data_IF_593316343575
#
_entry.id   IF_593316343575
#
_cell.length_a   1.000
_cell.length_b   1.000
_cell.length_c   1.000
_cell.angle_alpha   90.00
_cell.angle_beta   90.00
_cell.angle_gamma   90.00
#
_symmetry.space_group_name_H-M   'P 1'
#
loop_
_entity.id
_entity.type
_entity.pdbx_description
1 polymer ?
#
# COMPACT_ATOMS: atom_id res chain seq x y z
N UNK A 1 -4.08 6.34 21.38
CA UNK A 1 -3.18 7.20 20.51
C UNK A 1 -2.20 6.63 20.25
N UNK A 2 -1.11 5.89 20.85
CA UNK A 2 -0.09 6.25 20.55
C UNK A 2 -0.40 4.86 19.27
N UNK A 3 -1.18 3.92 19.12
CA UNK A 3 -0.73 2.82 17.87
C UNK A 3 -2.12 3.27 16.79
N UNK A 4 -2.38 4.49 17.08
CA UNK A 4 -3.12 5.07 15.88
C UNK A 4 -2.31 6.01 15.25
N UNK A 5 -1.59 6.79 15.81
CA UNK A 5 -0.57 7.97 15.45
C UNK A 5 0.49 7.73 15.74
N UNK A 6 1.24 6.92 15.79
CA UNK A 6 3.17 6.20 16.10
C UNK A 6 3.19 5.00 15.14
N UNK A 7 2.33 4.14 15.27
CA UNK A 7 2.60 2.56 14.57
C UNK A 7 2.38 2.65 13.28
N UNK A 8 3.18 1.69 12.32
CA UNK A 8 2.99 1.61 10.90
C UNK A 8 4.02 2.38 10.06
N UNK A 9 3.74 2.37 8.55
CA UNK A 9 4.47 2.79 7.63
C UNK A 9 3.26 3.56 6.73
N UNK A 10 3.41 4.73 6.59
CA UNK A 10 2.79 5.05 5.61
C UNK A 10 2.72 4.72 3.74
N UNK A 11 0.99 4.69 3.38
CA UNK A 11 0.66 3.08 2.61
C UNK A 11 1.46 3.04 1.08
N UNK A 12 2.04 4.32 0.59
CA UNK A 12 2.43 4.05 -0.44
C UNK A 12 4.04 3.88 -0.61
N UNK A 13 4.65 4.14 0.31
CA UNK A 13 5.79 3.94 0.67
C UNK A 13 6.01 2.21 1.22
N UNK A 14 4.99 1.79 1.96
CA UNK A 14 4.71 0.09 2.47
C UNK A 14 4.38 -0.63 0.90
N UNK A 15 3.16 0.03 0.48
CA UNK A 15 3.07 -1.27 -0.79
C UNK A 15 4.04 -0.82 -1.81
N UNK A 16 4.97 0.41 -2.06
CA UNK A 16 6.32 -0.01 -3.14
C UNK A 16 7.17 -1.02 -2.34
N UNK A 17 7.79 -0.92 -0.59
CA UNK A 17 8.40 -2.02 -0.40
C UNK A 17 8.16 -3.16 -0.25
N UNK A 18 6.95 -4.00 -0.31
CA UNK A 18 6.23 -5.07 -0.68
C UNK A 18 6.34 -5.71 -1.80
N UNK A 19 5.97 -4.79 -2.74
CA UNK A 19 6.19 -4.72 -4.54
C UNK A 19 7.34 -5.19 -4.55
N UNK A 20 8.01 -4.34 -4.20
CA UNK A 20 9.20 -4.74 -4.75
C UNK A 20 10.16 -5.73 -4.18
N UNK A 21 10.13 -5.84 -2.84
CA UNK A 21 10.38 -7.44 -1.92
C UNK A 21 9.97 -8.73 -2.81
N UNK A 22 9.19 -8.42 -2.84
CA UNK A 22 8.67 -9.11 -4.38
C UNK A 22 8.84 -9.78 -5.02
N UNK A 23 8.66 -8.70 -6.54
CA UNK A 23 10.04 -8.94 -7.33
C UNK A 23 11.37 -9.03 -7.01
N UNK A 24 11.67 -8.53 -6.02
CA UNK A 24 13.50 -8.91 -5.87
C UNK A 24 13.20 -10.96 -5.42
N UNK A 25 12.48 -11.52 -4.92
CA UNK A 25 12.41 -12.47 -4.66
C UNK A 25 11.83 -13.22 -5.73
N UNK A 26 11.31 -12.79 -6.94
CA UNK A 26 10.88 -13.21 -8.23
C UNK A 26 9.78 -14.04 -7.99
N UNK A 27 8.81 -13.99 -7.16
CA UNK A 27 7.52 -13.92 -6.85
C UNK A 27 6.46 -12.97 -7.07
N UNK A 28 6.44 -11.99 -7.28
CA UNK A 28 5.70 -11.02 -7.73
C UNK A 28 3.92 -11.12 -8.55
N UNK A 29 4.55 -12.06 -9.42
CA UNK A 29 3.27 -12.75 -9.94
C UNK A 29 2.57 -13.77 -9.60
N UNK A 30 2.83 -14.31 -8.31
CA UNK A 30 2.24 -15.52 -7.67
C UNK A 30 1.45 -14.76 -6.21
N UNK A 31 1.63 -13.82 -6.25
CA UNK A 31 1.21 -13.07 -4.92
C UNK A 31 0.46 -11.30 -5.62
N UNK A 32 -1.55 -11.51 -5.21
CA UNK A 32 -1.83 -10.05 -5.55
C UNK A 32 -1.48 -9.19 -4.12
N UNK A 33 -1.57 -8.33 -4.36
CA UNK A 33 -1.23 -6.92 -3.32
C UNK A 33 -2.56 -5.87 -3.44
N UNK A 34 -3.40 -6.25 -2.35
CA UNK A 34 -4.37 -5.31 -2.33
C UNK A 34 -4.07 -3.80 -1.40
N UNK A 35 -4.23 -2.99 -2.07
CA UNK A 35 -3.82 -1.72 -1.20
C UNK A 35 -5.07 -0.74 -0.36
N UNK A 36 -5.01 -0.62 0.73
CA UNK A 36 -5.93 0.29 1.46
C UNK A 36 -5.12 1.18 2.39
N UNK A 37 -5.93 2.08 2.49
CA UNK A 37 -5.28 3.45 3.03
C UNK A 37 -5.50 4.82 2.73
N UNK A 38 -6.70 5.18 3.02
CA UNK A 38 -7.17 6.85 2.54
C UNK A 38 -7.70 6.33 1.36
N UNK A 39 -7.96 5.78 0.14
CA UNK A 39 -8.46 5.25 -1.11
C UNK A 39 -9.88 6.18 -0.81
N UNK A 40 -10.00 6.96 -1.82
CA UNK A 40 -11.53 7.41 -1.90
C UNK A 40 -11.77 7.81 -3.02
N UNK A 41 -10.77 8.29 -4.03
CA UNK A 41 -10.57 9.40 -5.53
C UNK A 41 -10.50 8.05 -6.49
N UNK A 42 -10.44 8.46 -7.36
CA UNK A 42 -9.82 7.29 -8.08
C UNK A 42 -8.37 7.75 -8.55
N UNK A 43 -8.27 9.16 -8.29
CA UNK A 43 -6.70 9.17 -8.18
C UNK A 43 -6.26 8.22 -7.12
N UNK A 44 -6.81 8.29 -6.28
CA UNK A 44 -5.57 7.28 -5.68
C UNK A 44 -5.68 5.98 -5.81
N UNK A 45 -6.58 5.55 -6.53
CA UNK A 45 -6.66 3.97 -7.12
C UNK A 45 -5.63 3.96 -7.84
N UNK A 46 -5.63 5.28 -9.11
CA UNK A 46 -4.30 5.28 -10.31
C UNK A 46 -3.38 5.70 -9.67
N UNK A 47 -3.00 5.62 -8.71
CA UNK A 47 -1.70 5.64 -8.06
C UNK A 47 -1.27 4.39 -7.14
N UNK A 48 -2.23 4.40 -6.73
CA UNK A 48 -2.02 3.05 -6.23
C UNK A 48 -2.02 1.52 -6.78
N UNK A 49 -1.92 1.45 -7.88
CA UNK A 49 -2.28 0.57 -8.95
C UNK A 49 -0.29 0.75 -9.43
N UNK A 50 -0.32 1.91 -9.85
CA UNK A 50 0.65 2.34 -10.19
C UNK A 50 2.32 2.03 -9.59
N UNK A 51 1.99 1.68 -8.46
CA UNK A 51 3.03 1.77 -7.65
C UNK A 51 3.37 -0.03 -6.56
N UNK A 52 2.18 -1.00 -7.29
CA UNK A 52 2.02 -2.39 -8.04
C UNK A 52 0.68 -2.81 -7.43
N UNK A 53 -0.27 -2.18 -6.89
CA UNK A 53 -1.39 -2.86 -6.09
C UNK A 53 -2.53 -4.03 -7.62
N UNK A 54 -3.01 -4.81 -7.14
CA UNK A 54 -3.47 -5.63 -7.95
C UNK A 54 -4.88 -5.00 -8.09
N UNK A 55 -5.44 -4.44 -6.68
CA UNK A 55 -7.04 -3.83 -6.42
C UNK A 55 -6.61 -2.68 -5.12
N UNK A 56 -7.65 -2.18 -4.94
CA UNK A 56 -7.78 -1.47 -3.77
C UNK A 56 -9.05 -1.47 -3.20
N UNK A 57 -8.65 -1.16 -1.80
CA UNK A 57 -10.29 -1.48 -0.43
C UNK A 57 -10.52 0.20 -0.12
N UNK A 58 -11.65 0.74 -0.12
CA UNK A 58 -11.92 1.76 0.48
C UNK A 58 -13.12 2.07 1.58
N UNK A 59 -12.49 1.50 2.80
CA UNK A 59 -13.44 1.63 3.57
C UNK A 59 -14.14 3.35 4.57
N UNK A 60 -13.21 3.80 3.92
CA UNK A 60 -13.49 4.95 4.44
C UNK A 60 -14.73 5.85 3.55
N UNK A 61 -14.08 6.21 2.36
CA UNK A 61 -15.14 6.62 1.02
C UNK A 61 -16.57 5.91 1.30
N UNK A 62 -16.60 4.71 1.33
CA UNK A 62 -18.13 3.73 1.79
C UNK A 62 -18.67 4.54 2.98
N UNK A 63 -17.33 4.61 3.94
CA UNK A 63 -18.74 5.15 5.01
C UNK A 63 -19.10 5.95 5.11
N UNK A 64 -18.84 7.14 4.08
CA UNK A 64 -19.15 8.84 3.87
C UNK A 64 -20.42 7.91 3.12
N UNK A 65 -20.13 7.28 1.90
CA UNK A 65 -21.66 7.23 1.28
C UNK A 65 -22.92 6.82 1.47
N UNK A 66 -22.25 6.04 2.69
CA UNK A 66 -23.55 5.79 3.83
C UNK A 66 -24.02 6.63 4.85
N UNK A 67 -22.91 7.44 5.00
CA UNK A 67 -23.71 9.02 5.71
C UNK A 67 -22.40 9.15 7.17
N UNK A 68 -21.73 8.35 7.23
CA UNK A 68 -20.89 9.01 7.99
C UNK A 68 -20.42 10.27 8.31
N UNK A 69 -20.54 10.76 9.53
CA UNK A 69 -20.40 12.23 9.58
C UNK A 69 -18.97 12.88 10.15
N UNK A 70 -18.27 11.97 10.16
CA UNK A 70 -16.56 11.46 11.28
C UNK A 70 -17.12 12.14 13.08
N UNK A 71 -18.10 11.83 12.70
CA UNK A 71 -18.29 11.95 14.71
C UNK A 71 -17.38 11.20 15.96
N UNK A 72 -16.37 10.73 15.18
CA UNK A 72 -15.70 9.88 16.06
C UNK A 72 -15.51 9.38 17.39
N UNK A 73 -17.02 8.91 17.65
CA UNK A 73 -17.35 8.08 18.39
C UNK A 73 -18.14 6.77 18.31
N UNK A 74 -16.87 5.97 17.41
CA UNK A 74 -17.80 4.89 16.33
C UNK A 74 -17.46 3.52 17.86
N UNK A 75 -16.52 3.61 18.74
CA UNK A 75 -15.62 2.44 19.81
C UNK A 75 -17.26 3.15 20.94
N UNK A 76 -17.57 3.89 20.99
CA UNK A 76 -18.82 4.36 22.38
C UNK A 76 -20.47 3.50 22.09
N UNK A 77 -20.13 2.68 20.98
CA UNK A 77 -21.69 2.41 20.92
C UNK A 77 -22.74 3.65 20.35
N UNK A 78 -22.18 4.81 20.49
CA UNK A 78 -23.34 5.85 20.46
C UNK A 78 -23.21 7.09 18.69
N UNK A 79 -22.69 5.81 17.70
CA UNK A 79 -22.78 6.65 16.23
C UNK A 79 -24.34 7.57 16.27
N UNK A 80 -23.73 9.17 16.02
CA UNK A 80 -25.14 9.55 16.01
C UNK A 80 -26.03 9.23 14.49
N UNK A 81 -25.57 8.76 13.82
CA UNK A 81 -25.38 8.44 12.49
C UNK A 81 -25.94 6.88 12.32
N UNK A 82 -26.14 6.20 13.05
CA UNK A 82 -26.56 4.44 13.29
C UNK A 82 -25.50 3.53 12.64
N UNK A 83 -24.49 4.04 12.00
CA UNK A 83 -23.37 3.19 11.45
C UNK A 83 -22.82 2.23 11.85
N UNK A 84 -21.88 2.58 13.43
CA UNK A 84 -21.20 2.00 14.04
C UNK A 84 -21.75 1.92 15.75
N UNK A 85 -23.08 1.53 15.57
CA UNK A 85 -23.85 1.13 16.72
C UNK A 85 -24.42 -0.27 16.79
N UNK A 86 -24.86 -0.35 17.83
CA UNK A 86 -25.31 -2.07 17.77
C UNK A 86 -26.90 -1.64 18.61
N UNK A 87 -27.14 -0.47 18.95
CA UNK A 87 -28.11 0.24 19.33
C UNK A 87 -29.08 0.18 18.15
N UNK A 88 -30.82 -0.41 18.59
CA UNK A 88 -31.46 -0.76 17.65
C UNK A 88 -32.14 0.45 16.94
N UNK A 89 -32.42 1.38 18.53
CA UNK A 89 -32.69 3.04 18.34
C UNK A 89 -32.47 3.98 17.28
N UNK A 90 -31.00 3.86 17.28
CA UNK A 90 -30.03 4.48 16.37
C UNK A 90 -29.99 4.03 15.08
N UNK A 91 -30.03 2.36 14.97
CA UNK A 91 -29.91 1.56 13.57
C UNK A 91 -30.93 2.25 12.89
N UNK A 92 -32.28 2.74 13.44
CA UNK A 92 -33.28 3.53 12.47
C UNK A 92 -32.81 4.44 12.02
N UNK A 93 -31.80 5.08 12.15
CA UNK A 93 -31.34 6.49 11.22
C UNK A 93 -30.86 5.96 9.67
N UNK A 94 -30.28 4.63 9.48
CA UNK A 94 -29.82 4.47 8.60
C UNK A 94 -31.66 3.46 7.67
N UNK A 95 -31.77 4.50 6.24
CA UNK A 95 -32.45 3.89 5.39
C UNK A 95 -32.01 3.18 4.23
N UNK A 96 -31.93 1.61 4.31
CA UNK A 96 -31.18 0.82 3.64
C UNK A 96 -31.71 1.33 1.89
N UNK A 97 -32.57 1.54 1.62
CA UNK A 97 -33.38 2.01 0.15
C UNK A 97 -32.23 2.97 -0.10
N UNK A 98 -32.33 4.51 0.74
CA UNK A 98 -31.50 5.50 0.17
C UNK A 98 -29.82 5.09 0.47
N UNK A 99 -29.20 4.70 1.72
CA UNK A 99 -28.33 4.10 1.58
C UNK A 99 -27.46 3.37 0.91
N UNK A 100 -27.43 2.61 0.28
CA UNK A 100 -27.03 1.23 -0.64
C UNK A 100 -27.42 2.13 -1.78
N UNK A 101 -28.87 2.58 -2.46
CA UNK A 101 -28.39 3.75 -3.47
C UNK A 101 -27.21 4.65 -3.65
N UNK A 102 -26.83 5.67 -2.50
CA UNK A 102 -26.01 6.34 -2.32
C UNK A 102 -24.72 5.50 -2.16
N UNK A 103 -24.48 4.76 -1.90
CA UNK A 103 -23.27 3.30 -1.65
C UNK A 103 -23.11 3.01 -3.49
N UNK A 104 -23.65 2.82 -4.37
CA UNK A 104 -23.89 2.22 -5.14
C UNK A 104 -23.46 3.52 -6.59
N UNK A 105 -23.90 4.68 -5.91
CA UNK A 105 -23.67 6.02 -6.82
C UNK A 105 -22.25 5.99 -6.82
N UNK A 106 -21.92 6.12 -5.46
CA UNK A 106 -20.44 6.44 -5.23
C UNK A 106 -19.55 5.25 -5.82
N UNK A 107 -19.36 3.96 -5.66
CA UNK A 107 -18.70 3.03 -6.49
C UNK A 107 -18.88 3.05 -8.08
N UNK A 108 -19.94 3.23 -8.89
CA UNK A 108 -20.12 3.93 -9.68
C UNK A 108 -19.41 5.34 -10.66
N UNK A 109 -19.55 6.00 -9.98
CA UNK A 109 -18.84 7.66 -10.21
C UNK A 109 -17.47 7.31 -10.17
N UNK A 110 -16.96 6.50 -8.49
CA UNK A 110 -15.64 6.11 -8.93
C UNK A 110 -14.70 5.29 -9.53
N UNK A 111 -15.66 4.40 -10.63
CA UNK A 111 -14.89 4.06 -11.86
C UNK A 111 -15.19 4.73 -12.88
N UNK A 112 -16.07 4.85 -13.10
CA UNK A 112 -16.06 6.39 -14.29
C UNK A 112 -15.09 6.86 -14.23
N UNK A 113 -15.00 7.53 -13.11
CA UNK A 113 -13.88 9.01 -13.08
C UNK A 113 -12.34 7.92 -13.40
N UNK A 114 -12.19 7.04 -12.79
CA UNK A 114 -10.84 6.21 -12.93
C UNK A 114 -10.90 5.74 -14.43
N UNK A 115 -12.03 5.46 -15.33
CA UNK A 115 -12.11 5.28 -16.67
C UNK A 115 -11.61 6.10 -17.47
N UNK A 116 -12.31 7.79 -17.10
CA UNK A 116 -11.85 8.89 -17.80
C UNK A 116 -9.99 8.96 -17.12
N UNK A 117 -9.41 8.94 -15.97
CA UNK A 117 -8.52 9.51 -15.77
C UNK A 117 -7.27 8.35 -16.36
N UNK A 118 -7.68 7.20 -16.82
CA UNK A 118 -6.92 6.36 -17.50
C UNK A 118 -6.92 6.83 -18.92
N UNK A 119 -8.19 7.07 -19.57
CA UNK A 119 -8.35 7.30 -20.76
C UNK A 119 -7.30 8.74 -21.06
N UNK A 120 -7.09 9.64 -20.40
CA UNK A 120 -6.70 10.76 -20.14
C UNK A 120 -5.48 10.70 -20.44
N UNK A 121 -5.03 9.83 -19.86
CA UNK A 121 -3.51 8.82 -19.56
C UNK A 121 -3.05 8.60 -20.79
N UNK A 122 -3.95 8.03 -21.90
CA UNK A 122 -4.05 7.16 -22.86
C UNK A 122 -3.75 5.92 -22.56
N UNK A 123 -4.22 5.31 -21.49
CA UNK A 123 -4.32 4.06 -20.92
C UNK A 123 -5.57 3.16 -21.86
N UNK A 124 -5.69 1.82 -22.07
CA UNK A 124 -6.80 1.29 -22.17
C UNK A 124 -7.67 0.31 -21.07
N UNK A 125 -6.95 0.44 -20.22
CA UNK A 125 -6.80 -0.57 -18.86
C UNK A 125 -6.07 0.15 -18.05
N UNK A 126 -6.89 0.56 -16.59
CA UNK A 126 -6.39 0.94 -15.68
C UNK A 126 -5.33 0.07 -15.10
N UNK A 127 -5.27 -0.15 -15.03
CA UNK A 127 -4.28 -1.56 -14.66
C UNK A 127 -2.58 -1.12 -14.75
N UNK A 128 -2.72 -0.36 -16.21
CA UNK A 128 -1.51 -0.22 -16.99
C UNK A 128 -0.66 0.95 -16.25
N UNK A 129 -1.84 1.51 -15.64
CA UNK A 129 -0.84 2.88 -14.76
C UNK A 129 0.30 2.11 -14.30
N UNK A 130 1.73 3.13 -14.56
CA UNK A 130 3.12 2.69 -14.37
C UNK A 130 3.59 3.67 -13.43
N UNK A 131 4.47 4.03 -12.39
CA UNK A 131 4.93 5.28 -11.67
C UNK A 131 5.27 6.42 -12.17
N UNK A 132 5.80 6.33 -13.55
CA UNK A 132 6.02 7.51 -14.94
C UNK A 132 4.75 8.40 -15.02
N UNK A 133 3.60 7.83 -14.78
CA UNK A 133 2.41 8.70 -15.38
C UNK A 133 1.80 9.57 -14.05
N UNK A 134 2.72 9.84 -12.88
CA UNK A 134 2.66 10.54 -11.92
C UNK A 134 3.74 11.62 -11.54
N UNK A 135 3.49 12.70 -11.28
CA UNK A 135 4.87 13.62 -10.83
C UNK A 135 4.72 13.96 -8.95
N UNK A 136 5.22 13.43 -8.31
CA UNK A 136 5.63 13.49 -7.10
C UNK A 136 6.30 14.74 -6.69
N UNK A 137 5.25 15.69 -5.73
CA UNK A 137 5.72 16.79 -5.05
C UNK A 137 6.79 16.16 -3.66
N UNK A 138 8.00 17.17 -3.88
CA UNK A 138 8.69 16.70 -2.79
C UNK A 138 9.07 18.04 -1.86
N UNK A 139 9.21 18.62 -0.73
CA UNK A 139 9.72 19.64 -0.07
C UNK A 139 10.42 20.56 -0.64
N UNK A 140 10.03 21.78 -0.66
CA UNK A 140 10.51 22.97 -1.76
C UNK A 140 10.50 23.62 -2.90
N UNK A 141 9.36 23.07 -3.22
CA UNK A 141 8.79 22.81 -4.66
C UNK A 141 9.80 22.26 -5.90
N UNK A 142 10.13 21.16 -5.06
CA UNK A 142 10.74 20.24 -6.11
C UNK A 142 9.71 19.02 -6.34
N UNK A 143 9.74 18.68 -7.79
CA UNK A 143 9.21 17.56 -8.52
C UNK A 143 9.50 16.44 -8.39
N UNK A 144 9.19 15.30 -8.54
CA UNK A 144 10.20 13.54 -8.94
C UNK A 144 8.97 13.02 -10.00
N UNK A 145 9.62 12.55 -11.09
CA UNK A 145 9.08 11.53 -11.66
C UNK A 145 8.86 10.52 -10.95
N UNK A 146 7.71 9.60 -10.75
CA UNK A 146 7.25 8.50 -10.16
C UNK A 146 8.02 7.18 -10.43
N UNK A 147 8.70 6.84 -11.67
CA UNK A 147 9.91 6.19 -11.35
C UNK A 147 11.21 6.43 -10.53
N UNK A 148 11.54 7.75 -10.52
CA UNK A 148 12.19 8.20 -9.46
C UNK A 148 12.10 7.97 -7.81
N UNK A 149 11.16 8.55 -8.10
CA UNK A 149 9.83 8.69 -6.30
C UNK A 149 10.26 7.30 -5.76
N UNK A 150 9.41 6.43 -6.58
CA UNK A 150 8.97 5.07 -6.07
C UNK A 150 8.93 4.02 -7.31
N UNK A 151 10.72 3.07 -7.48
CA UNK A 151 11.43 2.85 -8.90
C UNK A 151 10.80 1.35 -8.78
N UNK A 152 10.48 0.65 -9.58
CA UNK A 152 10.24 -0.98 -9.78
C UNK A 152 11.49 -1.25 -9.66
N UNK A 153 11.94 -2.27 -8.92
CA UNK A 153 13.31 -2.97 -8.73
C UNK A 153 13.13 -4.17 -10.11
N UNK A 154 14.47 -4.62 -9.91
CA UNK A 154 14.89 -5.56 -11.11
C UNK A 154 13.96 -7.06 -10.33
N UNK A 155 13.51 -7.95 -11.03
CA UNK A 155 13.14 -8.72 -10.66
C UNK A 155 13.93 -10.20 -10.34
N UNK A 156 13.79 -10.96 -9.25
CA UNK A 156 14.89 -11.88 -8.75
C UNK A 156 16.35 -11.33 -7.86
N UNK A 157 16.42 -9.97 -7.97
CA UNK A 157 17.48 -9.34 -7.53
C UNK A 157 17.83 -9.68 -6.03
N UNK A 158 17.03 -10.08 -5.25
CA UNK A 158 17.44 -10.65 -3.90
C UNK A 158 18.18 -11.94 -4.08
N UNK A 159 18.06 -12.80 -4.76
CA UNK A 159 18.36 -14.01 -5.34
C UNK A 159 19.31 -13.87 -6.01
N UNK A 160 19.90 -13.14 -6.74
CA UNK A 160 21.42 -12.75 -7.57
C UNK A 160 22.52 -13.45 -6.83
N UNK A 161 23.48 -13.79 -7.71
CA UNK A 161 24.48 -14.05 -7.37
C UNK A 161 25.29 -12.70 -7.12
N UNK A 162 25.12 -11.63 -8.33
CA UNK A 162 25.52 -10.42 -8.77
C UNK A 162 24.99 -9.34 -7.97
N UNK A 163 25.39 -8.74 -6.71
CA UNK A 163 24.88 -7.74 -6.40
C UNK A 163 25.32 -6.06 -6.99
N UNK A 164 23.89 -5.44 -6.85
CA UNK A 164 23.39 -3.96 -7.30
C UNK A 164 24.10 -3.24 -6.35
N UNK A 165 25.15 -2.54 -6.48
CA UNK A 165 25.41 -1.44 -5.08
C UNK A 165 24.51 -0.66 -4.39
N UNK A 166 23.59 -0.43 -4.91
CA UNK A 166 23.23 0.88 -4.84
C UNK A 166 21.96 -0.11 -4.05
N UNK A 167 21.37 -1.05 -3.98
CA UNK A 167 20.53 -1.86 -3.35
C UNK A 167 20.68 -2.30 -2.02
N UNK A 168 21.96 -2.17 -1.74
CA UNK A 168 22.90 -2.49 -0.63
C UNK A 168 21.86 -2.63 0.32
N UNK A 169 21.10 -1.76 0.63
CA UNK A 169 20.34 -1.71 1.70
C UNK A 169 19.08 -2.51 2.18
N UNK A 170 18.36 -3.46 0.86
CA UNK A 170 17.53 -4.42 0.43
C UNK A 170 18.45 -5.71 0.44
N UNK A 171 19.60 -5.75 0.40
CA UNK A 171 20.19 -6.97 0.52
C UNK A 171 20.31 -7.13 2.21
N UNK A 172 20.39 -6.21 3.09
CA UNK A 172 20.76 -6.20 4.34
C UNK A 172 19.93 -6.41 5.18
N UNK A 173 18.64 -5.74 4.25
CA UNK A 173 17.19 -6.53 5.28
C UNK A 173 16.78 -7.82 4.96
N UNK A 174 16.74 -8.25 3.81
CA UNK A 174 16.48 -9.24 3.33
C UNK A 174 17.71 -10.69 4.14
N UNK A 175 18.75 -10.17 4.15
CA UNK A 175 19.38 -11.22 5.08
C UNK A 175 18.86 -11.20 6.46
N UNK A 176 18.49 -10.16 6.94
CA UNK A 176 17.93 -10.20 8.39
C UNK A 176 16.43 -10.86 8.27
N UNK A 177 15.69 -11.21 6.83
CA UNK A 177 14.29 -11.73 7.13
C UNK A 177 14.82 -13.40 7.66
N UNK A 178 13.48 -13.62 8.14
CA UNK A 178 13.16 -15.18 8.47
C UNK A 178 12.01 -15.58 8.24
N UNK A 179 11.48 -16.44 7.97
CA UNK A 179 10.26 -16.91 7.82
C UNK A 179 9.80 -17.85 8.98
N UNK A 180 10.44 -18.31 10.01
CA UNK A 180 10.18 -18.97 10.63
C UNK A 180 9.82 -17.80 12.26
N UNK A 181 10.64 -16.35 11.99
CA UNK A 181 10.52 -15.01 13.24
C UNK A 181 10.59 -13.88 12.79
N UNK A 182 9.55 -13.26 13.53
CA UNK A 182 9.62 -11.63 13.40
C UNK A 182 11.40 -11.28 14.24
N UNK A 183 11.79 -11.52 14.58
CA UNK A 183 12.89 -11.14 15.80
C UNK A 183 13.80 -11.13 14.72
N UNK A 184 14.56 -10.59 14.37
CA UNK A 184 16.03 -10.04 13.57
C UNK A 184 16.92 -11.26 14.22
N UNK A 185 17.29 -12.02 13.40
CA UNK A 185 18.60 -12.62 13.52
C UNK A 185 19.67 -12.04 14.60
N UNK A 186 19.96 -10.91 13.42
CA UNK A 186 20.67 -10.45 14.13
C UNK A 186 20.22 -8.93 14.15
N UNK A 187 20.71 -8.01 15.58
CA UNK A 187 20.29 -6.90 15.33
C UNK A 187 20.74 -5.78 14.26
N UNK A 188 20.04 -4.74 13.21
CA UNK A 188 20.42 -4.04 12.45
C UNK A 188 21.67 -2.88 13.04
N UNK A 189 23.43 -3.29 12.80
CA UNK A 189 23.73 -2.55 12.93
C UNK A 189 23.20 -1.22 11.89
N UNK A 190 23.68 0.45 12.20
CA UNK A 190 24.03 1.54 11.55
C UNK A 190 24.43 1.27 10.32
N UNK A 191 24.31 2.12 9.16
CA UNK A 191 25.07 2.32 8.09
C UNK A 191 26.67 2.10 8.17
N UNK A 192 27.59 2.36 9.24
CA UNK A 192 28.56 1.98 9.13
C UNK A 192 28.92 1.09 9.38
N UNK A 193 28.71 -0.91 9.55
CA UNK A 193 28.71 -1.48 10.29
C UNK A 193 28.44 -2.06 8.70
N UNK A 194 30.04 -3.01 7.60
CA UNK A 194 29.37 -3.86 6.12
C UNK A 194 28.68 -5.05 6.76
N UNK A 195 28.01 -5.33 5.47
CA UNK A 195 27.14 -6.62 5.62
C UNK A 195 28.36 -8.16 6.30
N UNK A 196 28.27 -8.97 6.82
CA UNK A 196 29.43 -9.71 7.16
C UNK A 196 29.74 -10.77 5.69
N UNK A 197 30.34 -10.95 5.45
CA UNK A 197 31.18 -11.84 4.54
C UNK A 197 30.79 -12.73 4.65
N UNK A 198 29.56 -13.69 3.91
CA UNK A 198 29.03 -14.77 3.80
C UNK A 198 29.91 -16.25 4.58
N UNK A 199 29.51 -16.58 5.81
CA UNK A 199 29.92 -17.62 6.16
C UNK A 199 30.46 -18.37 5.06
N UNK A 200 31.75 -18.99 5.64
CA UNK A 200 32.05 -20.20 4.64
C UNK A 200 31.41 -21.88 4.26
N UNK A 201 30.92 -22.34 3.39
CA UNK A 201 30.17 -23.73 3.21
C UNK A 201 30.39 -24.52 4.22
N UNK A 202 28.92 -24.86 5.42
CA UNK A 202 28.95 -25.97 5.87
C UNK A 202 29.02 -27.05 5.23
N UNK A 203 29.17 -27.20 3.78
CA UNK A 203 29.44 -28.65 3.01
C UNK A 203 30.97 -28.57 2.98
N UNK A 204 31.82 -28.06 3.64
CA UNK A 204 33.10 -27.92 4.03
C UNK A 204 33.36 -29.62 5.16
N UNK A 205 32.75 -29.70 6.02
CA UNK A 205 32.95 -30.26 6.88
C UNK A 205 32.10 -31.76 7.17
N UNK A 206 32.53 -32.54 6.11
CA UNK A 206 31.92 -34.02 5.74
C UNK A 206 33.64 -34.35 5.43
#
# INVERSE_FOLDING_TARGET
>A
MEFANRVGMPMLEGLTFVHNALRGAGIRNDIRLGAAGKIISAFDIARALALGADWCNSGRGFMFAVGCIQAQACHTNKCPVGIATQDQARQRAIDVGDKSDRVARFHRNTMRALSEIAGAAGLTDPRDFMPYHFMFRQSDNEFLDGNEAYPYLPEGFLLSEEEIPELADWYDRWDRASAETFAPPEIPFGPFASRRKRKPDLRAMA
#
